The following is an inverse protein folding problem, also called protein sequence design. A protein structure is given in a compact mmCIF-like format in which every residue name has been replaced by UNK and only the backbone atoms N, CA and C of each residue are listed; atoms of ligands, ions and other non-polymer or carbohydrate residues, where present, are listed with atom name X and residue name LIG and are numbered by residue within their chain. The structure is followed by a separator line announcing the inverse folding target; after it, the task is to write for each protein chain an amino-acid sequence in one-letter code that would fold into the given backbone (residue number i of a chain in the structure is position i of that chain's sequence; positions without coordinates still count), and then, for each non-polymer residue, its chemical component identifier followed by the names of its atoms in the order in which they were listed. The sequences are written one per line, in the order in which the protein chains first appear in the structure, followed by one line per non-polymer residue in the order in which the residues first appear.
data_IF_641894941011
#
_entry.id   IF_641894941011
#
_cell.length_a   1.000
_cell.length_b   1.000
_cell.length_c   1.000
_cell.angle_alpha   90.00
_cell.angle_beta   90.00
_cell.angle_gamma   90.00
#
_symmetry.space_group_name_H-M   'P 1'
#
loop_
_entity.id
_entity.type
_entity.pdbx_description
1 polymer ?
#
# COMPACT_ATOMS: atom_id res chain seq x y z
N UNK A 1 20.02 -12.98 4.84
CA UNK A 1 19.52 -12.35 3.12
C UNK A 1 20.69 -11.22 2.62
N UNK A 2 21.48 -10.65 1.34
CA UNK A 2 21.79 -9.65 1.33
C UNK A 2 21.41 -9.64 -0.32
N UNK A 3 20.94 -10.54 -1.08
CA UNK A 3 20.42 -10.12 -2.55
C UNK A 3 19.53 -11.46 -2.40
N UNK A 4 18.61 -11.33 -4.03
CA UNK A 4 17.85 -11.97 -4.32
C UNK A 4 17.82 -12.09 -5.69
N UNK A 5 18.30 -12.78 -6.72
CA UNK A 5 18.40 -12.89 -7.95
C UNK A 5 17.43 -12.96 -8.65
N UNK A 6 16.68 -14.04 -8.35
CA UNK A 6 15.15 -14.28 -9.10
C UNK A 6 14.17 -13.61 -8.82
N UNK A 7 13.97 -12.27 -7.78
CA UNK A 7 13.34 -11.38 -7.64
C UNK A 7 13.62 -10.02 -8.07
N UNK A 8 15.11 -9.89 -8.53
CA UNK A 8 16.00 -8.88 -8.97
C UNK A 8 16.57 -8.23 -8.10
N UNK A 9 16.32 -8.02 -6.93
CA UNK A 9 17.08 -7.48 -5.75
C UNK A 9 18.71 -8.21 -5.66
N UNK A 10 19.39 -6.66 -6.39
CA UNK A 10 20.68 -6.92 -6.59
C UNK A 10 21.40 -6.34 -5.11
N UNK A 11 20.92 -5.87 -4.10
CA UNK A 11 21.78 -5.98 -3.10
C UNK A 11 20.14 -5.28 -1.72
N UNK A 12 20.65 -5.95 -0.56
CA UNK A 12 19.89 -5.39 0.66
C UNK A 12 20.83 -5.29 1.64
N UNK A 13 21.26 -3.50 1.94
CA UNK A 13 22.14 -3.30 3.02
C UNK A 13 20.92 -3.41 4.32
N UNK A 14 22.04 -3.48 5.77
CA UNK A 14 21.13 -3.41 6.78
C UNK A 14 21.82 -2.10 8.08
N UNK A 15 21.05 -1.86 8.63
CA UNK A 15 21.24 -0.88 9.99
C UNK A 15 21.92 -2.15 10.91
N UNK A 16 22.33 -0.93 11.93
CA UNK A 16 22.58 -1.93 13.35
C UNK A 16 21.97 -3.05 13.85
N UNK A 17 20.59 -2.62 13.49
CA UNK A 17 18.91 -3.19 13.76
C UNK A 17 18.55 -4.55 13.33
N UNK A 18 19.61 -5.17 12.11
CA UNK A 18 19.96 -5.77 11.19
C UNK A 18 18.36 -5.34 10.16
N UNK A 19 18.09 -4.50 10.05
CA UNK A 19 16.52 -3.98 9.47
C UNK A 19 17.01 -3.84 8.17
N UNK A 20 16.58 -4.19 7.08
CA UNK A 20 16.74 -3.47 5.60
C UNK A 20 16.69 -1.77 5.60
N UNK A 21 18.43 -1.54 5.67
CA UNK A 21 18.49 0.44 4.99
C UNK A 21 17.87 0.71 3.74
N UNK A 22 18.41 -0.14 3.01
CA UNK A 22 18.37 -0.22 1.73
C UNK A 22 18.34 -1.09 0.76
N UNK A 23 17.29 -1.28 -0.58
CA UNK A 23 17.27 -2.38 -1.15
C UNK A 23 17.49 -2.03 -2.30
N UNK A 24 18.05 -2.45 -3.31
CA UNK A 24 18.21 -2.59 -4.73
C UNK A 24 17.47 -3.13 -5.59
N UNK A 25 16.29 -3.05 -6.18
CA UNK A 25 15.84 -4.56 -6.67
C UNK A 25 15.57 -3.61 -8.15
N UNK A 26 15.85 -4.30 -9.64
CA UNK A 26 15.60 -3.70 -10.74
C UNK A 26 16.04 -2.58 -11.28
N UNK A 27 17.39 -2.44 -10.95
CA UNK A 27 17.38 -1.16 -10.99
C UNK A 27 17.16 0.39 -9.77
N UNK A 28 15.83 -0.43 -9.44
CA UNK A 28 15.23 0.96 -8.50
C UNK A 28 15.98 1.19 -7.06
N UNK A 29 16.07 1.70 -6.23
CA UNK A 29 16.42 2.33 -4.85
C UNK A 29 15.35 2.37 -3.65
N UNK A 30 15.01 1.35 -2.71
CA UNK A 30 14.33 1.73 -1.83
C UNK A 30 15.49 2.14 -0.36
N UNK A 31 15.15 3.30 0.00
CA UNK A 31 15.92 3.48 1.57
C UNK A 31 14.87 3.63 2.48
N UNK A 32 14.97 3.22 3.71
CA UNK A 32 14.46 3.24 5.02
C UNK A 32 14.96 4.22 5.78
N UNK A 33 14.39 4.84 6.81
CA UNK A 33 14.70 5.21 7.88
C UNK A 33 13.77 4.87 9.24
N UNK A 34 14.55 4.40 10.21
CA UNK A 34 14.35 3.55 11.54
C UNK A 34 14.41 4.44 12.81
N UNK A 35 13.75 4.36 13.74
CA UNK A 35 14.01 4.78 15.28
C UNK A 35 14.86 3.48 15.68
N UNK A 36 15.28 3.97 16.96
CA UNK A 36 16.20 3.06 17.76
C UNK A 36 15.44 1.51 18.03
N UNK A 37 14.15 1.91 18.29
CA UNK A 37 13.05 1.10 18.61
C UNK A 37 12.70 -0.12 17.54
N UNK A 38 13.25 0.67 16.34
CA UNK A 38 12.71 -0.62 14.98
C UNK A 38 11.87 0.11 14.46
N UNK A 39 11.00 0.93 14.66
CA UNK A 39 9.70 1.77 14.25
C UNK A 39 10.45 2.13 12.81
N UNK A 40 9.49 2.23 11.63
CA UNK A 40 9.57 2.28 10.73
C UNK A 40 9.06 3.75 10.44
N UNK A 41 10.16 5.22 9.96
CA UNK A 41 9.74 6.37 9.98
C UNK A 41 9.54 7.44 8.93
N UNK A 42 10.55 6.45 7.64
CA UNK A 42 10.84 7.09 6.63
C UNK A 42 10.47 6.02 5.70
N UNK A 43 9.68 5.64 4.19
CA UNK A 43 9.98 5.15 3.25
C UNK A 43 10.68 6.70 2.13
N UNK A 44 11.60 5.79 1.10
CA UNK A 44 12.30 6.43 -0.04
C UNK A 44 12.06 5.80 -1.22
N UNK A 45 11.21 6.14 -2.08
CA UNK A 45 10.97 4.89 -3.39
C UNK A 45 10.61 5.83 -4.57
N UNK A 46 11.81 6.10 -5.29
CA UNK A 46 11.76 6.83 -6.58
C UNK A 46 11.31 8.10 -6.53
N UNK A 47 12.56 8.72 -5.79
CA UNK A 47 11.96 10.12 -5.16
C UNK A 47 11.25 10.24 -4.99
N UNK A 48 9.75 9.54 -4.35
CA UNK A 48 8.87 9.91 -3.71
C UNK A 48 8.85 9.45 -2.15
N UNK A 49 8.85 10.59 -1.13
CA UNK A 49 8.78 10.24 0.58
C UNK A 49 7.97 9.92 0.66
N UNK A 50 7.65 8.72 1.95
CA UNK A 50 6.32 8.52 2.92
C UNK A 50 6.90 8.45 4.47
N UNK A 51 6.60 9.32 5.19
CA UNK A 51 7.04 9.44 6.62
C UNK A 51 5.66 9.22 6.97
N UNK A 52 5.98 8.36 8.12
CA UNK A 52 5.03 7.44 9.63
C UNK A 52 4.83 8.30 10.61
N UNK A 53 4.31 8.50 11.24
CA UNK A 53 3.86 9.08 12.38
C UNK A 53 2.59 8.46 13.18
N UNK A 54 2.54 7.36 14.29
CA UNK A 54 1.23 6.70 14.99
C UNK A 54 0.54 6.32 13.87
N UNK A 55 0.59 5.81 12.99
CA UNK A 55 -0.08 5.58 11.80
C UNK A 55 -0.84 6.62 10.59
N UNK A 56 -0.44 8.10 10.98
CA UNK A 56 -0.76 8.97 10.12
C UNK A 56 0.51 8.91 9.07
N UNK A 57 0.37 9.22 7.77
CA UNK A 57 1.17 8.86 6.72
C UNK A 57 1.20 10.18 5.82
N UNK A 58 2.42 10.80 6.11
CA UNK A 58 2.63 11.88 4.89
C UNK A 58 3.56 11.18 3.30
N UNK A 59 2.65 11.35 2.49
CA UNK A 59 3.62 11.52 1.29
C UNK A 59 3.85 12.52 0.48
N UNK A 60 4.84 12.24 -0.44
CA UNK A 60 5.27 13.19 -1.74
C UNK A 60 3.67 12.94 -2.61
N UNK A 61 2.83 14.59 -2.60
CA UNK A 61 2.08 13.85 -3.52
C UNK A 61 1.96 14.55 -4.41
N UNK A 62 1.39 14.89 -5.67
CA UNK A 62 0.97 15.42 -7.14
C UNK A 62 -0.34 15.94 -6.49
N UNK A 63 -0.64 17.67 -6.90
CA UNK A 63 -1.76 17.96 -6.97
C UNK A 63 -3.20 17.13 -7.04
N UNK A 64 -2.94 16.42 -8.90
CA UNK A 64 -3.75 15.87 -9.04
C UNK A 64 -3.18 14.13 -10.10
N UNK A 65 -4.08 13.05 -8.68
CA UNK A 65 -3.55 11.34 -9.09
C UNK A 65 -4.29 11.20 -9.73
N UNK A 66 -3.78 10.22 -11.08
CA UNK A 66 -4.74 9.47 -11.53
C UNK A 66 -5.53 8.52 -11.17
N UNK A 67 -6.97 8.97 -11.86
CA UNK A 67 -8.19 7.69 -11.47
C UNK A 67 -8.03 6.51 -11.42
N UNK A 68 -6.91 5.75 -11.86
CA UNK A 68 -6.72 4.23 -11.56
C UNK A 68 -5.35 4.21 -12.03
N UNK A 69 -4.47 5.07 -10.61
CA UNK A 69 -3.10 4.68 -10.56
C UNK A 69 -2.28 4.95 -11.48
N UNK A 70 -2.61 4.77 -12.97
CA UNK A 70 -1.83 5.14 -13.83
C UNK A 70 -2.55 6.50 -14.66
N UNK A 71 -2.41 7.93 -14.47
CA UNK A 71 -2.65 9.17 -15.69
C UNK A 71 -2.68 8.42 -16.79
N UNK A 72 -4.27 8.75 -17.06
CA UNK A 72 -4.79 9.43 -18.35
C UNK A 72 -4.68 11.20 -18.22
N UNK A 73 -4.28 11.83 -17.00
CA UNK A 73 -3.74 13.18 -16.74
C UNK A 73 -2.52 13.10 -17.31
N UNK A 74 -2.09 14.01 -18.36
CA UNK A 74 -1.08 14.48 -18.75
C UNK A 74 -0.57 15.16 -17.38
N UNK A 75 0.57 14.26 -16.52
CA UNK A 75 1.05 15.56 -15.00
C UNK A 75 1.98 16.30 -15.86
N UNK A 76 1.43 17.40 -15.68
CA UNK A 76 2.58 18.51 -16.23
C UNK A 76 4.03 18.33 -15.89
N UNK A 77 4.84 18.35 -16.60
CA UNK A 77 5.98 17.73 -16.36
C UNK A 77 7.02 18.92 -15.54
N UNK A 78 6.56 19.70 -15.12
CA UNK A 78 7.41 20.91 -13.89
C UNK A 78 6.39 21.00 -13.26
N UNK A 79 6.03 19.53 -12.37
CA UNK A 79 4.75 19.54 -11.08
C UNK A 79 6.18 18.72 -10.57
N UNK A 80 6.62 19.03 -9.71
CA UNK A 80 6.88 18.72 -7.91
C UNK A 80 5.97 18.24 -6.82
N UNK A 81 6.26 16.88 -6.69
CA UNK A 81 5.24 16.07 -5.99
C UNK A 81 6.31 17.30 -4.03
N UNK A 82 4.79 17.85 -3.34
CA UNK A 82 5.01 17.86 -2.33
C UNK A 82 4.57 17.31 -1.24
N UNK A 83 5.75 17.04 0.10
CA UNK A 83 4.92 16.01 1.36
C UNK A 83 3.81 17.04 1.69
N UNK A 84 2.73 15.83 1.87
CA UNK A 84 1.36 16.30 2.50
C UNK A 84 1.13 15.15 3.77
N UNK A 85 0.61 15.85 4.32
CA UNK A 85 -0.72 14.54 5.13
C UNK A 85 -1.74 13.87 3.93
N UNK A 86 -1.40 12.30 4.38
CA UNK A 86 -2.42 11.68 3.05
C UNK A 86 -3.25 10.84 3.38
N UNK A 87 -2.60 10.06 4.68
CA UNK A 87 -3.53 9.19 5.27
C UNK A 87 -3.71 9.86 6.81
N UNK A 88 -5.45 9.33 7.16
CA UNK A 88 -5.57 9.37 8.57
C UNK A 88 -6.04 8.32 9.12
N UNK A 89 -5.59 7.90 10.31
CA UNK A 89 -5.91 5.86 10.25
C UNK A 89 -7.39 6.12 11.19
N UNK A 90 -8.19 5.55 10.77
CA UNK A 90 -9.91 5.65 11.36
C UNK A 90 -9.89 4.24 12.57
N UNK A 91 -10.67 3.44 13.03
CA UNK A 91 -10.87 2.29 13.53
C UNK A 91 -11.36 1.57 12.67
N UNK A 92 -12.11 2.19 11.66
CA UNK A 92 -12.32 1.23 10.57
C UNK A 92 -12.15 1.13 9.01
N UNK A 93 -10.95 1.98 9.25
CA UNK A 93 -10.53 2.14 7.65
C UNK A 93 -9.55 3.48 8.34
N UNK A 94 -9.47 4.63 7.04
CA UNK A 94 -8.72 5.53 7.06
C UNK A 94 -9.55 7.06 6.03
N UNK A 95 -9.10 7.92 6.49
CA UNK A 95 -9.23 9.03 5.49
C UNK A 95 -7.71 9.70 4.64
N UNK A 96 -8.57 9.76 3.26
CA UNK A 96 -7.67 10.10 2.38
C UNK A 96 -7.67 11.39 2.00
N UNK A 97 -7.09 12.09 2.47
CA UNK A 97 -6.86 13.76 2.52
C UNK A 97 -6.73 14.62 1.03
N UNK A 98 -6.78 13.52 0.34
CA UNK A 98 -5.72 14.51 -1.48
C UNK A 98 -7.43 14.14 -1.74
N UNK A 99 -8.08 12.60 -1.68
CA UNK A 99 -9.21 12.25 -2.74
C UNK A 99 -10.22 13.01 -1.36
N UNK A 100 -10.25 13.58 -0.12
CA UNK A 100 -11.43 14.10 0.40
C UNK A 100 -12.31 13.21 0.72
N UNK A 101 -12.40 11.75 1.16
CA UNK A 101 -13.13 10.65 1.45
C UNK A 101 -12.59 9.78 2.40
N UNK A 102 -13.29 9.27 3.26
CA UNK A 102 -13.53 8.52 4.05
C UNK A 102 -13.42 6.59 3.57
N UNK A 103 -12.60 5.54 3.26
CA UNK A 103 -12.23 4.70 2.87
C UNK A 103 -12.37 3.90 4.20
N UNK A 104 -13.55 2.83 3.76
CA UNK A 104 -14.05 1.90 5.08
C UNK A 104 -13.18 0.30 4.54
N UNK A 105 -12.71 -0.68 5.41
CA UNK A 105 -11.75 -1.73 5.59
C UNK A 105 -12.52 -2.50 6.15
N UNK A 106 -13.23 -3.99 4.99
CA UNK A 106 -13.69 -4.90 5.60
C UNK A 106 -12.06 -5.82 5.45
N UNK A 107 -12.15 -6.49 7.01
CA UNK A 107 -10.87 -7.46 7.63
C UNK A 107 -11.77 -8.97 7.42
N UNK A 108 -10.90 -10.12 7.56
CA UNK A 108 -11.15 -10.89 7.58
C UNK A 108 -10.32 -11.60 9.22
N UNK A 109 -11.40 -12.32 9.78
CA UNK A 109 -11.09 -13.22 10.90
C UNK A 109 -9.67 -13.33 11.44
N UNK A 110 -8.28 -13.20 10.39
CA UNK A 110 -6.93 -12.86 10.58
C UNK A 110 -6.47 -11.52 10.81
N UNK A 111 -7.15 -10.42 10.28
CA UNK A 111 -6.88 -9.29 9.82
C UNK A 111 -6.34 -8.37 8.80
N UNK A 112 -6.68 -9.73 7.76
CA UNK A 112 -6.57 -9.63 6.40
C UNK A 112 -7.26 -8.66 5.43
N UNK A 113 -7.32 -7.16 5.17
CA UNK A 113 -8.09 -6.36 4.10
C UNK A 113 -8.66 -7.26 2.75
N UNK A 114 -10.03 -7.47 3.31
CA UNK A 114 -10.64 -7.94 1.90
C UNK A 114 -10.94 -6.94 0.97
N UNK A 115 -11.58 -6.13 1.19
CA UNK A 115 -12.00 -5.46 0.57
C UNK A 115 -11.93 -4.03 1.32
N UNK A 116 -12.20 -2.86 0.20
CA UNK A 116 -11.68 -1.33 1.02
C UNK A 116 -12.85 -0.94 -0.26
N UNK A 117 -13.81 0.24 0.65
CA UNK A 117 -14.85 0.83 0.04
C UNK A 117 -15.56 2.19 0.38
N UNK A 118 -15.63 3.17 -0.36
CA UNK A 118 -16.53 4.34 0.47
C UNK A 118 -18.19 4.49 -0.01
N UNK A 119 -18.54 5.20 0.32
CA UNK A 119 -20.02 6.06 0.43
C UNK A 119 -19.72 6.79 -0.50
N UNK A 120 -19.79 7.73 -1.34
CA UNK A 120 -19.33 9.04 -1.88
C UNK A 120 -20.52 9.36 -2.18
N UNK A 121 -21.96 8.79 -2.53
CA UNK A 121 -22.68 9.45 -2.70
C UNK A 121 -23.64 9.59 -1.11
N UNK A 122 -23.60 8.71 -0.14
CA UNK A 122 -24.14 8.95 0.97
C UNK A 122 -25.47 8.30 1.13
N UNK A 123 -25.43 7.52 0.33
CA UNK A 123 -26.91 6.46 0.27
C UNK A 123 -26.77 5.32 1.29
N UNK A 124 -25.93 4.81 1.77
CA UNK A 124 -25.74 4.08 2.27
C UNK A 124 -25.98 2.32 1.45
N UNK A 125 -25.94 2.34 0.15
CA UNK A 125 -26.12 1.34 -0.54
C UNK A 125 -24.35 1.26 -1.16
N UNK A 126 -23.31 0.27 -1.51
CA UNK A 126 -21.96 0.20 -1.45
C UNK A 126 -22.53 0.22 -2.93
N UNK A 127 -22.15 0.75 -4.23
CA UNK A 127 -22.04 0.24 -5.62
C UNK A 127 -20.41 -0.47 -6.02
N UNK A 128 -21.22 -1.65 -6.69
CA UNK A 128 -19.70 -2.15 -7.40
C UNK A 128 -19.04 -1.37 -8.19
N UNK A 129 -17.46 -1.87 -8.45
CA UNK A 129 -16.27 -0.78 -8.66
C UNK A 129 -16.71 -0.27 -9.58
N UNK A 130 -17.80 -0.78 -11.22
CA UNK A 130 -18.67 -0.73 -12.27
C UNK A 130 -19.63 -0.88 -12.20
N UNK A 131 -20.44 0.04 -12.60
CA UNK A 131 -21.79 -0.77 -12.60
C UNK A 131 -22.68 0.28 -13.82
N UNK A 132 -23.55 -0.57 -14.19
CA UNK A 132 -24.31 -0.06 -15.17
C UNK A 132 -25.71 1.04 -14.78
N UNK A 133 -25.65 2.57 -15.13
CA UNK A 133 -26.62 3.54 -14.40
C UNK A 133 -27.54 3.73 -15.85
N UNK A 134 -28.41 3.67 -15.52
CA UNK A 134 -29.57 4.49 -16.27
C UNK A 134 -30.41 5.65 -16.15
N UNK A 135 -29.50 6.90 -16.90
CA UNK A 135 -30.28 8.29 -16.86
C UNK A 135 -31.47 8.39 -17.70
N UNK A 136 -32.81 8.72 -17.27
CA UNK A 136 -33.87 8.29 -18.06
C UNK A 136 -34.94 10.26 -18.10
N UNK A 137 -34.50 10.60 -19.48
CA UNK A 137 -34.87 12.24 -19.46
C UNK A 137 -36.53 11.54 -20.69
N UNK A 138 -37.31 12.03 -19.70
CA UNK A 138 -39.12 11.31 -19.82
C UNK A 138 -38.85 9.82 -20.70
N UNK A 139 -39.40 9.60 -21.91
CA UNK A 139 -39.18 8.15 -22.28
C UNK A 139 -38.13 7.33 -23.02
N UNK A 140 -37.06 8.10 -22.75
CA UNK A 140 -35.80 8.19 -23.34
C UNK A 140 -34.81 7.73 -22.28
N UNK A 141 -33.93 6.63 -21.82
CA UNK A 141 -33.17 6.35 -20.89
C UNK A 141 -31.82 5.78 -21.81
N UNK A 142 -30.82 6.90 -21.42
CA UNK A 142 -29.28 6.40 -21.68
C UNK A 142 -29.00 5.27 -20.66
N UNK A 143 -28.31 4.34 -21.15
CA UNK A 143 -27.51 3.18 -20.43
C UNK A 143 -25.75 3.79 -20.17
N UNK A 144 -25.23 4.34 -19.36
CA UNK A 144 -23.60 4.68 -18.87
C UNK A 144 -23.33 4.07 -17.60
N UNK A 145 -22.02 3.30 -18.29
CA UNK A 145 -20.85 2.69 -16.92
C UNK A 145 -20.59 3.87 -16.45
N UNK A 146 -20.95 3.88 -14.96
CA UNK A 146 -20.30 4.76 -13.57
C UNK A 146 -18.91 3.50 -12.73
N UNK A 147 -18.17 4.84 -12.96
CA UNK A 147 -17.46 4.51 -11.47
C UNK A 147 -18.57 4.09 -9.76
N UNK A 148 -17.97 2.44 -9.24
CA UNK A 148 -18.34 2.09 -8.06
C UNK A 148 -17.80 3.44 -7.11
N UNK A 149 -18.31 2.49 -6.06
CA UNK A 149 -17.38 3.01 -4.64
C UNK A 149 -16.26 1.87 -3.88
N UNK A 150 -16.20 0.51 -4.48
CA UNK A 150 -15.85 -0.10 -4.30
C UNK A 150 -13.69 0.10 -4.57
N UNK A 151 -13.10 0.65 -3.42
CA UNK A 151 -11.93 1.28 -3.97
C UNK A 151 -10.92 0.14 -4.06
N UNK A 152 -11.00 -1.00 -3.82
CA UNK A 152 -10.14 -2.42 -3.58
C UNK A 152 -10.47 -3.71 -3.17
N UNK A 153 -10.36 -4.37 -3.62
CA UNK A 153 -11.06 -6.12 -3.57
C UNK A 153 -9.05 -6.66 -3.72
N UNK A 154 -8.98 -7.41 -2.23
CA UNK A 154 -8.20 -8.68 -2.11
C UNK A 154 -8.04 -9.37 -1.69
N UNK A 155 -7.81 -10.60 -2.49
CA UNK A 155 -7.91 -12.29 -1.88
C UNK A 155 -6.38 -12.79 -1.98
N UNK A 156 -6.37 -13.62 -0.99
CA UNK A 156 -4.96 -14.32 -0.14
C UNK A 156 -5.12 -15.57 -0.43
N UNK A 157 -3.97 -16.18 -1.00
CA UNK A 157 -3.92 -17.36 -0.90
C UNK A 157 -3.27 -17.58 0.56
N UNK A 158 -3.52 -18.71 1.45
CA UNK A 158 -2.77 -19.06 2.70
C UNK A 158 -2.01 -18.15 3.54
N UNK A 159 -0.60 -18.08 3.12
CA UNK A 159 0.59 -17.78 2.98
C UNK A 159 0.73 -16.15 3.28
N UNK A 160 -0.23 -15.28 2.73
CA UNK A 160 -0.51 -13.83 2.31
C UNK A 160 -0.43 -13.80 0.85
N UNK A 161 -0.13 -14.42 -0.15
CA UNK A 161 0.55 -13.97 -1.44
C UNK A 161 -1.02 -13.77 -1.91
N UNK A 162 -1.17 -12.55 -2.41
CA UNK A 162 -2.34 -11.83 -3.58
C UNK A 162 -2.78 -12.74 -3.99
N UNK A 163 -4.13 -13.49 -4.43
CA UNK A 163 -4.64 -14.23 -5.86
C UNK A 163 -4.82 -13.52 -6.86
N UNK A 164 -5.02 -13.64 -7.54
CA UNK A 164 -5.70 -13.10 -9.12
C UNK A 164 -5.15 -11.47 -8.78
N UNK A 165 -3.57 -10.51 -8.83
CA UNK A 165 -3.14 -8.99 -8.77
C UNK A 165 -3.88 -8.64 -9.94
N UNK A 166 -4.95 -8.46 -10.42
CA UNK A 166 -5.98 -7.24 -10.76
C UNK A 166 -4.61 -6.16 -10.54
N UNK A 167 -3.38 -5.74 -11.32
CA UNK A 167 -3.25 -4.44 -11.28
C UNK A 167 -4.15 -3.04 -10.96
N UNK A 168 -5.29 -3.03 -10.21
CA UNK A 168 -5.91 -2.29 -10.12
C UNK A 168 -6.33 -2.39 -9.13
N UNK A 169 -5.90 -0.96 -8.51
CA UNK A 169 -5.86 0.47 -7.89
C UNK A 169 -4.65 0.32 -7.00
N UNK A 170 -3.48 1.74 -7.48
CA UNK A 170 -2.73 1.91 -6.52
C UNK A 170 -3.38 2.63 -5.46
N UNK A 171 -3.64 2.16 -4.39
CA UNK A 171 -4.48 2.58 -3.44
C UNK A 171 -3.36 3.54 -2.87
N UNK A 172 -3.12 4.81 -2.53
CA UNK A 172 -2.53 5.22 -1.21
C UNK A 172 -2.29 4.53 0.03
N UNK A 173 -2.84 3.44 0.21
CA UNK A 173 -3.03 3.09 1.36
C UNK A 173 -2.61 1.53 1.14
N UNK A 174 -1.11 0.75 1.78
CA UNK A 174 -0.27 -0.12 1.71
C UNK A 174 -0.75 -1.06 2.48
N UNK A 175 -1.46 -1.20 3.44
CA UNK A 175 -1.14 -2.13 4.76
C UNK A 175 -2.28 -2.86 4.00
N UNK A 176 -2.03 -4.42 4.10
CA UNK A 176 -2.94 -5.60 3.23
C UNK A 176 -3.12 -6.36 4.30
N UNK A 177 -2.33 -7.49 3.85
CA UNK A 177 -2.25 -8.53 5.00
C UNK A 177 -1.68 -9.00 6.66
N UNK A 178 -2.72 -9.05 7.64
CA UNK A 178 -2.54 -9.06 8.45
C UNK A 178 -2.13 -7.92 9.35
N UNK A 179 -2.67 -6.70 8.60
CA UNK A 179 -2.64 -5.56 9.18
C UNK A 179 -0.85 -4.77 9.12
N UNK A 180 0.16 -5.16 7.85
CA UNK A 180 1.51 -5.20 7.59
C UNK A 180 1.23 -4.52 6.54
N UNK A 181 2.27 -3.51 6.17
CA UNK A 181 2.54 -2.51 4.84
C UNK A 181 3.16 -3.51 3.73
N UNK A 182 2.27 -3.84 2.50
CA UNK A 182 3.00 -4.21 1.18
C UNK A 182 4.42 -3.20 0.65
N UNK A 183 5.33 -3.61 0.53
CA UNK A 183 6.92 -3.28 0.08
C UNK A 183 6.60 -2.91 -1.58
N UNK A 184 7.04 -2.15 -2.03
CA UNK A 184 7.67 -2.28 -3.60
C UNK A 184 8.11 -3.90 -4.13
N UNK A 185 8.75 -4.38 -2.92
CA UNK A 185 9.53 -5.43 -3.18
C UNK A 185 8.37 -6.97 -3.41
N UNK A 186 7.31 -6.79 -3.13
CA UNK A 186 6.66 -7.31 -2.48
C UNK A 186 6.60 -8.21 -1.44
N UNK A 187 7.07 -7.51 -0.29
CA UNK A 187 7.73 -7.93 0.98
C UNK A 187 6.62 -7.59 2.08
N UNK A 188 5.62 -8.04 2.69
CA UNK A 188 5.18 -7.52 3.65
C UNK A 188 6.38 -7.15 4.73
N UNK A 189 6.40 -5.76 5.41
CA UNK A 189 6.75 -5.08 6.18
C UNK A 189 6.38 -5.55 7.82
N UNK A 190 7.13 -6.66 8.83
CA UNK A 190 6.32 -6.42 10.30
C UNK A 190 7.66 -5.73 10.41
N UNK A 191 7.37 -5.22 11.98
CA UNK A 191 8.39 -4.55 12.65
C UNK A 191 9.83 -4.94 12.83
N UNK A 192 9.88 -6.18 13.03
CA UNK A 192 11.42 -6.73 13.01
C UNK A 192 11.70 -7.53 11.91
N UNK A 193 10.92 -7.90 11.22
CA UNK A 193 11.43 -8.80 9.89
C UNK A 193 10.67 -8.51 9.21
N UNK A 194 10.83 -9.23 7.40
CA UNK A 194 10.43 -9.06 6.74
C UNK A 194 9.56 -10.18 5.83
N UNK A 195 8.71 -10.29 5.40
CA UNK A 195 7.77 -11.71 5.37
C UNK A 195 7.79 -11.89 3.54
N UNK A 196 7.91 -12.77 2.94
CA UNK A 196 7.70 -13.12 1.83
C UNK A 196 6.89 -13.92 1.48
N UNK A 197 5.49 -13.47 1.09
CA UNK A 197 4.49 -14.34 0.83
C UNK A 197 4.28 -15.36 -0.34
N UNK A 198 5.04 -14.91 -1.03
CA UNK A 198 5.28 -16.15 -2.08
C UNK A 198 5.86 -17.42 -1.67
N UNK A 199 6.52 -17.42 -1.10
CA UNK A 199 7.36 -18.84 -0.18
C UNK A 199 7.34 -18.80 1.31
N UNK A 200 6.23 -17.87 1.59
CA UNK A 200 5.51 -18.44 3.22
C UNK A 200 6.55 -18.31 4.02
N UNK A 201 7.55 -17.59 4.20
CA UNK A 201 8.83 -17.18 4.56
C UNK A 201 9.63 -15.96 5.46
N UNK A 202 10.10 -15.84 6.75
CA UNK A 202 10.55 -14.47 6.68
C UNK A 202 11.86 -14.44 5.96
N UNK A 203 13.06 -13.48 5.80
CA UNK A 203 14.22 -13.62 5.15
C UNK A 203 14.99 -13.20 6.37
N UNK A 204 14.72 -12.52 7.44
CA UNK A 204 15.26 -12.30 8.60
C UNK A 204 15.39 -13.43 9.78
N UNK A 205 16.65 -13.65 10.08
CA UNK A 205 16.13 -14.58 11.62
C UNK A 205 15.51 -13.56 12.70
N UNK A 206 14.81 -14.24 13.24
CA UNK A 206 14.16 -13.89 14.56
C UNK A 206 15.36 -13.23 15.93
N UNK A 207 15.21 -11.78 15.97
CA UNK A 207 15.66 -11.26 16.87
C UNK A 207 15.60 -11.84 18.26
N UNK A 208 14.81 -12.37 18.21
CA UNK A 208 14.98 -13.46 19.93
C UNK A 208 15.09 -14.62 19.78
N UNK A 209 15.29 -15.13 18.90
CA UNK A 209 16.15 -16.29 18.21
C UNK A 209 17.12 -16.91 19.40
N UNK A 210 17.37 -18.14 19.69
CA UNK A 210 18.18 -18.06 20.72
C UNK A 210 19.76 -18.54 19.92
N UNK A 211 20.02 -18.79 18.98
CA UNK A 211 21.03 -18.49 18.16
C UNK A 211 21.02 -17.04 17.31
N UNK A 212 20.86 -16.21 17.58
CA UNK A 212 20.60 -14.74 16.88
C UNK A 212 22.07 -14.45 17.35
N UNK A 213 22.95 -14.12 16.21
CA UNK A 213 24.27 -13.43 16.31
C UNK A 213 24.11 -12.20 16.53
N UNK A 214 24.23 -11.78 17.78
CA UNK A 214 24.33 -10.23 17.69
C UNK A 214 25.50 -9.71 17.39
N UNK A 215 25.67 -8.66 15.98
CA UNK A 215 26.74 -8.35 15.49
C UNK A 215 27.24 -6.89 16.95
N UNK A 216 27.73 -7.46 17.39
CA UNK A 216 28.54 -6.85 18.90
C UNK A 216 30.12 -6.38 18.07
#
# INVERSE_FOLDING_TARGET
MTKHLDKGIASIEYNYLNLPKQITQNSQVTSYLYRADGVKVKKLFDNLETHYLDGFQYKSTFLRESWNGKGTFISDPNEVPVLQLRIIPTSEGYYDVLLNRYVYNFTDHLGNLRLSYTDLNKDGIIQPRIYDASTCFGKICIKDWRPGEIVEVNNYYPFGLMHNYTATTQNAYQYKYQGQELQETGFYSFKWRNYMPDVGRFFNIDPLSEKYAYQS
#
